data_IF_347507227997
#
_entry.id   IF_347507227997
#
_cell.length_a   1.000
_cell.length_b   1.000
_cell.length_c   1.000
_cell.angle_alpha   90.00
_cell.angle_beta   90.00
_cell.angle_gamma   90.00
#
_symmetry.space_group_name_H-M   'P 1'
#
loop_
_entity.id
_entity.type
_entity.pdbx_description
1 polymer ?
#
# COMPACT_ATOMS: atom_id res chain seq x y z
N UNK A 1 -11.15 -3.73 -14.08
CA UNK A 1 -9.42 -3.27 -13.51
C UNK A 1 -9.80 -3.85 -12.03
N UNK A 2 -8.19 -4.33 -12.23
CA UNK A 2 -7.48 -4.94 -11.40
C UNK A 2 -7.53 -4.12 -9.60
N UNK A 3 -7.57 -4.54 -8.31
CA UNK A 3 -7.22 -3.65 -7.74
C UNK A 3 -6.19 -4.34 -6.88
N UNK A 4 -5.37 -4.00 -5.93
CA UNK A 4 -4.05 -4.15 -5.15
C UNK A 4 -4.65 -4.83 -4.28
N UNK A 5 -6.05 -4.63 -3.71
CA UNK A 5 -6.55 -4.89 -2.10
C UNK A 5 -8.18 -4.96 -2.54
N UNK A 6 -9.09 -6.45 -1.85
CA UNK A 6 -10.18 -5.96 -2.41
C UNK A 6 -10.82 -4.88 -1.41
N UNK A 7 -12.23 -4.30 -1.95
CA UNK A 7 -12.40 -3.36 -1.45
C UNK A 7 -13.31 -3.27 0.03
N UNK A 8 -13.27 -3.14 1.26
CA UNK A 8 -13.58 -3.30 2.25
C UNK A 8 -13.25 -4.56 2.95
N UNK A 9 -12.36 -5.27 2.66
CA UNK A 9 -11.64 -6.13 3.34
C UNK A 9 -11.14 -5.59 4.46
N UNK A 10 -11.32 -6.34 5.58
CA UNK A 10 -11.14 -5.86 7.30
C UNK A 10 -10.20 -7.31 7.65
N UNK A 11 -9.07 -7.06 7.18
CA UNK A 11 -7.86 -8.03 7.81
C UNK A 11 -7.66 -7.62 9.28
N UNK A 12 -8.11 -8.35 10.28
CA UNK A 12 -8.11 -8.83 11.61
C UNK A 12 -6.68 -9.81 12.32
N UNK A 13 -6.47 -8.90 13.46
CA UNK A 13 -5.08 -9.45 13.63
C UNK A 13 -5.35 -10.61 14.72
N UNK A 14 -6.18 -11.11 14.86
CA UNK A 14 -6.17 -12.61 15.57
C UNK A 14 -7.58 -13.85 14.87
N UNK A 15 -7.41 -13.38 14.18
CA UNK A 15 -8.72 -14.42 13.05
C UNK A 15 -7.59 -15.48 12.30
N UNK A 16 -8.05 -16.55 12.37
CA UNK A 16 -7.02 -17.64 11.13
C UNK A 16 -6.22 -17.95 12.13
N UNK A 17 -5.40 -18.73 11.04
CA UNK A 17 -3.73 -19.65 11.73
C UNK A 17 -2.36 -18.62 11.57
N UNK A 18 -1.91 -19.05 12.67
CA UNK A 18 -0.61 -18.40 12.71
C UNK A 18 -0.04 -18.79 11.69
N UNK A 19 1.17 -17.96 10.82
CA UNK A 19 1.55 -18.58 9.59
C UNK A 19 3.16 -19.48 10.34
N UNK A 20 3.36 -20.53 10.15
CA UNK A 20 4.44 -21.14 10.73
C UNK A 20 6.05 -20.39 10.17
N UNK A 21 6.04 -19.77 9.51
CA UNK A 21 7.53 -18.97 8.95
C UNK A 21 7.05 -17.80 8.54
N UNK A 22 6.78 -16.70 9.59
CA UNK A 22 6.96 -15.55 9.02
C UNK A 22 7.75 -14.21 8.90
N UNK A 23 9.00 -15.33 8.49
CA UNK A 23 10.12 -14.52 7.81
C UNK A 23 9.57 -14.32 6.15
N UNK A 24 9.14 -15.49 5.61
CA UNK A 24 8.86 -15.09 4.14
C UNK A 24 7.91 -14.13 3.87
N UNK A 25 6.80 -13.77 5.09
CA UNK A 25 5.51 -12.69 4.98
C UNK A 25 6.79 -11.54 4.50
N UNK A 26 7.31 -11.45 5.60
CA UNK A 26 8.12 -9.79 6.33
C UNK A 26 9.08 -10.31 5.38
N UNK A 27 9.84 -10.86 4.34
CA UNK A 27 10.63 -10.30 2.70
C UNK A 27 9.85 -10.00 2.11
N UNK A 28 8.70 -10.83 1.25
CA UNK A 28 7.80 -10.01 0.83
C UNK A 28 7.14 -8.89 0.74
N UNK A 29 6.80 -8.35 2.11
CA UNK A 29 5.92 -6.88 2.78
C UNK A 29 7.23 -6.14 2.42
N UNK A 30 8.58 -6.46 2.77
CA UNK A 30 9.90 -5.38 2.57
C UNK A 30 10.12 -5.17 0.95
N UNK A 31 9.99 -6.36 0.19
CA UNK A 31 10.03 -6.17 -1.38
C UNK A 31 8.80 -4.95 -2.07
N UNK A 32 7.51 -5.78 -1.58
CA UNK A 32 6.58 -4.90 -1.63
C UNK A 32 6.53 -3.45 -0.87
N UNK A 33 7.65 -3.04 0.31
CA UNK A 33 7.13 -1.52 0.89
C UNK A 33 8.31 -0.94 -0.18
N UNK A 34 9.23 -1.38 -0.85
CA UNK A 34 10.62 -1.14 -1.61
C UNK A 34 9.78 -0.41 -2.66
N UNK A 35 9.24 -1.40 -3.43
CA UNK A 35 8.21 -1.17 -5.03
C UNK A 35 7.40 0.26 -4.69
N UNK A 36 7.06 0.94 -3.23
CA UNK A 36 5.93 2.04 -3.19
C UNK A 36 6.84 3.33 -3.23
N UNK A 37 8.23 3.15 -3.94
CA UNK A 37 8.95 4.35 -3.89
C UNK A 37 8.79 4.93 -5.71
N UNK A 38 8.17 3.81 -6.70
CA UNK A 38 7.81 4.24 -7.71
C UNK A 38 6.46 3.65 -8.37
N UNK A 39 6.00 2.92 -7.25
CA UNK A 39 4.52 2.86 -7.49
C UNK A 39 3.15 3.00 -6.50
N UNK A 40 2.86 4.20 -6.49
CA UNK A 40 2.13 4.69 -5.20
C UNK A 40 1.25 4.23 -5.56
N UNK A 41 0.50 3.43 -6.35
CA UNK A 41 -1.06 3.37 -6.12
C UNK A 41 -1.56 1.84 -5.34
N UNK A 42 0.05 1.32 -4.64
CA UNK A 42 -0.06 0.05 -3.59
C UNK A 42 -0.02 0.69 -2.54
N UNK A 43 0.46 1.51 -2.11
CA UNK A 43 0.89 2.41 -0.73
C UNK A 43 -0.19 1.86 0.19
N UNK A 44 -1.42 2.01 0.01
CA UNK A 44 -2.37 2.20 1.05
C UNK A 44 -2.49 0.89 1.44
N UNK A 45 -2.30 0.04 0.40
CA UNK A 45 -2.73 -2.09 0.47
C UNK A 45 -1.72 -2.18 1.72
N UNK A 46 -0.43 -2.01 1.05
CA UNK A 46 1.02 -2.47 2.11
C UNK A 46 1.15 -1.51 3.43
N UNK A 47 0.85 -0.59 3.78
CA UNK A 47 0.60 0.03 5.09
C UNK A 47 -1.07 -0.82 5.72
N UNK A 48 -1.79 -1.44 5.02
CA UNK A 48 -2.63 -1.79 6.27
C UNK A 48 -1.92 -3.15 6.44
N UNK A 49 -1.08 -3.89 5.40
CA UNK A 49 -0.54 -5.19 5.84
C UNK A 49 0.75 -5.16 6.67
N UNK A 50 1.48 -3.89 6.29
CA UNK A 50 2.74 -3.66 7.36
C UNK A 50 1.98 -4.03 8.90
N UNK A 51 1.42 -4.02 9.34
CA UNK A 51 0.65 -4.06 10.76
C UNK A 51 0.59 -5.36 11.42
N UNK A 52 0.62 -6.36 10.18
CA UNK A 52 0.75 -7.80 10.73
C UNK A 52 2.08 -8.73 10.60
N UNK A 53 3.21 -7.81 10.68
CA UNK A 53 5.00 -8.20 10.40
C UNK A 53 5.12 -9.19 11.73
N UNK A 54 4.68 -8.57 12.89
CA UNK A 54 5.06 -9.30 13.83
C UNK A 54 4.49 -10.85 14.45
N UNK A 55 3.07 -10.94 13.80
CA UNK A 55 2.40 -12.38 14.04
C UNK A 55 1.50 -12.50 12.92
N UNK A 56 1.93 -12.78 11.46
CA UNK A 56 1.62 -12.79 10.87
C UNK A 56 0.55 -14.03 10.34
N UNK A 57 -0.64 -14.34 9.78
CA UNK A 57 -1.30 -15.26 9.75
C UNK A 57 -1.58 -15.80 8.09
N UNK A 58 -2.72 -16.22 8.21
CA UNK A 58 -2.83 -16.98 6.57
C UNK A 58 -3.64 -15.87 5.50
N UNK A 59 -4.25 -15.25 5.92
CA UNK A 59 -5.05 -14.63 5.65
C UNK A 59 -4.42 -13.49 5.14
N UNK A 60 -3.51 -12.94 5.90
CA UNK A 60 -2.45 -11.73 5.55
C UNK A 60 -1.51 -11.96 4.61
N UNK A 61 -0.95 -13.31 4.47
CA UNK A 61 -0.01 -13.61 3.50
C UNK A 61 -0.71 -14.26 2.38
N UNK A 62 -2.05 -14.42 2.09
CA UNK A 62 -3.35 -14.14 1.02
C UNK A 62 -2.79 -12.45 0.23
N UNK A 63 -3.86 -11.66 1.33
CA UNK A 63 -3.25 -10.45 0.87
C UNK A 63 -1.96 -9.93 0.38
N UNK A 64 -1.13 -10.50 1.04
CA UNK A 64 0.57 -9.70 0.33
C UNK A 64 0.86 -10.45 -0.81
N UNK A 65 0.20 -11.82 -0.88
CA UNK A 65 -0.01 -12.73 -2.56
C UNK A 65 -0.76 -11.95 -3.67
N UNK A 66 -1.74 -11.01 -3.44
CA UNK A 66 -3.07 -10.32 -4.10
C UNK A 66 -1.99 -9.16 -4.72
N UNK A 67 -1.48 -8.54 -3.31
CA UNK A 67 -0.64 -6.92 -4.04
C UNK A 67 0.39 -7.82 -4.77
N UNK A 68 0.85 -9.06 -5.08
CA UNK A 68 2.41 -9.32 -5.46
C UNK A 68 1.50 -9.60 -7.20
N UNK A 69 0.57 -10.60 -7.37
CA UNK A 69 -0.51 -10.58 -8.93
C UNK A 69 -0.78 -9.29 -9.16
N UNK A 70 -0.82 -8.18 -9.02
CA UNK A 70 -1.56 -7.47 -9.04
C UNK A 70 -0.15 -6.55 -9.60
N UNK A 71 1.01 -6.22 -9.09
CA UNK A 71 1.95 -5.90 -9.36
C UNK A 71 2.20 -6.47 -11.04
N UNK A 72 2.43 -7.62 -10.65
CA UNK A 72 2.72 -8.65 -11.49
C UNK A 72 1.89 -8.30 -13.09
N UNK A 73 0.39 -8.16 -12.82
CA UNK A 73 -0.12 -7.65 -13.96
C UNK A 73 0.23 -6.45 -14.35
N UNK A 74 0.99 -5.89 -14.07
CA UNK A 74 1.32 -4.51 -14.57
C UNK A 74 2.81 -4.19 -14.06
N UNK A 75 3.70 -4.96 -15.21
CA UNK A 75 5.43 -4.91 -14.78
C UNK A 75 5.67 -3.16 -15.49
N UNK A 76 5.07 -3.24 -16.36
CA UNK A 76 5.32 -1.71 -16.70
C UNK A 76 4.74 -0.64 -16.87
N UNK A 77 4.05 -0.22 -15.52
CA UNK A 77 3.76 0.28 -14.82
C UNK A 77 4.75 1.45 -13.66
N UNK A 78 5.02 2.62 -13.61
CA UNK A 78 5.83 3.31 -12.72
C UNK A 78 5.52 4.76 -12.91
N UNK A 79 6.39 5.59 -12.23
CA UNK A 79 6.48 7.24 -12.90
C UNK A 79 7.38 7.09 -13.62
N UNK A 80 6.71 8.47 -14.47
CA UNK A 80 7.41 8.91 -16.05
C UNK A 80 7.79 10.32 -16.09
N UNK A 81 8.84 10.86 -15.68
CA UNK A 81 8.89 12.29 -16.01
C UNK A 81 8.98 12.29 -17.17
N UNK A 82 8.52 13.25 -17.30
CA UNK A 82 8.27 14.06 -18.76
C UNK A 82 9.38 15.45 -18.98
N UNK A 83 10.21 16.07 -19.55
CA UNK A 83 10.59 17.33 -19.72
C UNK A 83 9.49 18.09 -20.25
N UNK A 84 9.26 19.28 -19.36
CA UNK A 84 8.35 20.08 -20.19
C UNK A 84 7.06 20.14 -19.36
N UNK A 85 6.37 21.14 -19.65
CA UNK A 85 5.20 21.72 -18.50
C UNK A 85 5.24 22.70 -17.58
N UNK A 86 4.53 23.17 -17.10
CA UNK A 86 4.45 23.98 -15.98
C UNK A 86 4.87 23.77 -14.56
N UNK A 87 5.88 24.27 -14.02
CA UNK A 87 6.21 24.04 -13.37
C UNK A 87 5.92 24.53 -11.96
N UNK A 88 4.20 24.24 -11.81
CA UNK A 88 3.39 23.90 -10.38
C UNK A 88 3.33 22.67 -9.36
N UNK A 89 3.63 23.59 -8.56
CA UNK A 89 3.43 21.92 -7.46
C UNK A 89 1.61 22.08 -7.35
N UNK A 90 1.52 21.11 -7.89
CA UNK A 90 -0.48 20.22 -7.06
C UNK A 90 -0.12 19.72 -6.17
N UNK A 91 -1.00 19.70 -5.00
CA UNK A 91 -0.88 19.13 -3.63
C UNK A 91 -2.58 18.06 -3.44
N UNK A 92 -2.51 16.41 -3.37
CA UNK A 92 -3.74 16.33 -3.29
C UNK A 92 -3.51 15.64 -1.94
N UNK A 93 -4.57 16.06 -0.91
CA UNK A 93 -4.96 14.96 0.48
C UNK A 93 -6.23 14.38 0.65
N UNK A 94 -6.10 13.70 1.08
CA UNK A 94 -7.42 12.39 1.68
C UNK A 94 -7.44 12.27 2.95
N UNK A 95 -8.22 11.95 4.03
CA UNK A 95 -8.02 10.62 4.88
C UNK A 95 -9.46 10.26 5.20
N UNK A 96 -9.32 9.37 6.46
CA UNK A 96 -10.03 8.15 6.51
C UNK A 96 -11.01 8.62 7.64
N UNK A 97 -11.96 8.28 8.19
CA UNK A 97 -12.53 8.61 9.54
C UNK A 97 -12.81 7.65 10.21
N UNK A 98 -11.82 6.93 11.24
CA UNK A 98 -11.84 5.98 11.65
C UNK A 98 -11.91 4.50 11.17
N UNK A 99 -11.28 4.09 9.80
CA UNK A 99 -11.19 3.42 8.94
C UNK A 99 -11.07 2.09 9.77
N UNK A 100 -9.49 2.00 10.14
CA UNK A 100 -9.24 0.84 11.04
C UNK A 100 -10.71 0.01 11.79
N UNK A 101 -10.62 -1.21 11.55
CA UNK A 101 -11.43 -2.09 12.01
C UNK A 101 -11.30 -2.58 13.61
N UNK A 102 -10.14 -2.11 14.34
CA UNK A 102 -8.87 -3.13 15.35
C UNK A 102 -9.00 -1.60 16.23
N UNK A 103 -8.42 -0.71 15.72
CA UNK A 103 -8.12 0.60 16.61
C UNK A 103 -8.82 2.05 16.12
N UNK A 104 -9.74 1.57 15.34
CA UNK A 104 -10.70 2.93 15.01
C UNK A 104 -9.80 3.85 14.40
N UNK A 105 -8.62 4.06 14.40
CA UNK A 105 -7.36 4.97 13.38
C UNK A 105 -7.70 5.57 12.51
N UNK A 106 -7.46 6.67 12.14
CA UNK A 106 -7.59 7.59 10.34
C UNK A 106 -6.34 6.91 10.09
N UNK A 107 -6.32 6.55 8.57
CA UNK A 107 -5.69 6.87 7.72
C UNK A 107 -5.84 8.23 6.78
N UNK A 108 -4.59 8.70 6.78
CA UNK A 108 -4.18 9.82 6.38
C UNK A 108 -3.43 9.71 5.18
N UNK A 109 -2.96 10.20 3.90
CA UNK A 109 -2.86 10.13 2.49
C UNK A 109 -2.59 11.02 1.43
N UNK A 110 -1.43 11.74 0.95
CA UNK A 110 -1.09 12.66 0.38
C UNK A 110 -0.62 12.79 -1.11
N UNK A 111 -0.43 13.53 -2.02
CA UNK A 111 0.08 13.11 -3.15
C UNK A 111 0.53 14.68 -3.67
N UNK A 112 1.72 14.87 -4.07
CA UNK A 112 2.33 16.15 -4.39
C UNK A 112 3.02 16.08 -5.63
N UNK A 113 2.08 16.88 -6.64
CA UNK A 113 2.97 16.59 -7.86
C UNK A 113 3.37 17.49 -8.18
N UNK A 114 4.89 17.71 -9.23
CA UNK A 114 5.85 18.93 -9.84
C UNK A 114 6.00 18.68 -11.48
N UNK A 115 4.88 19.71 -11.93
CA UNK A 115 5.45 19.62 -13.05
C UNK A 115 4.08 18.40 -13.79
N UNK A 116 5.47 17.10 -14.57
CA UNK A 116 4.43 16.25 -15.18
C UNK A 116 4.59 15.12 -13.92
N UNK A 117 4.90 14.68 -13.17
CA UNK A 117 4.75 13.82 -12.26
C UNK A 117 4.78 13.53 -10.82
N UNK A 118 4.18 12.49 -10.02
CA UNK A 118 4.44 12.84 -8.38
C UNK A 118 5.81 13.24 -7.56
N UNK A 119 6.29 13.68 -6.82
CA UNK A 119 7.42 13.47 -6.70
C UNK A 119 7.28 13.28 -4.77
N UNK A 120 6.15 13.41 -4.22
CA UNK A 120 6.03 13.13 -2.59
C UNK A 120 4.71 12.74 -2.37
N UNK A 121 5.08 11.12 -1.89
CA UNK A 121 3.55 10.93 -1.66
C UNK A 121 3.39 9.93 -0.17
N UNK A 122 2.36 9.76 0.47
CA UNK A 122 2.36 9.23 1.51
C UNK A 122 1.12 8.35 1.59
N UNK A 123 0.87 7.56 2.64
CA UNK A 123 -0.23 6.88 3.20
C UNK A 123 0.33 6.50 4.37
N UNK A 124 -0.39 7.00 5.66
CA UNK A 124 -0.25 6.58 7.16
C UNK A 124 -1.34 6.66 7.74
N UNK A 125 -1.59 5.47 8.39
CA UNK A 125 -2.00 5.41 9.90
C UNK A 125 -2.11 5.93 11.02
N UNK A 126 -2.61 7.01 11.34
CA UNK A 126 -2.44 7.94 12.91
C UNK A 126 -2.07 6.87 14.10
#
# INVERSE_FOLDING_TARGET
>A
MATPMEPYLKLKKEEGELLKNARRFRQLVGSLIYLTITRLEISYSIGVISQFMQNPRTHHLDAAKRILRYVKGSPAYGLMYKKGGDFVLRGFTDADWAGDAVDRRSTSGYCFSLGSAVVSWCSKKQ
#
